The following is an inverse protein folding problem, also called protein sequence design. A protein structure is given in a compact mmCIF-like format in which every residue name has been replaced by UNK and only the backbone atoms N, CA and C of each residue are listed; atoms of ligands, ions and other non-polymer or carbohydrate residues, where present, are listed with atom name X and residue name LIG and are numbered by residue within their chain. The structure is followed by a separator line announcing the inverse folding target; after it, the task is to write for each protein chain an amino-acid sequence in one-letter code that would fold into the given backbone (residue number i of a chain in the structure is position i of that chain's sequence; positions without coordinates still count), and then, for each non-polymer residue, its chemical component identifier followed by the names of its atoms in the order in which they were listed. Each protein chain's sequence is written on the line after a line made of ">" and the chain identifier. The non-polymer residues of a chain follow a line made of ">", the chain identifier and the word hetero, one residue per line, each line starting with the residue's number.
data_IF_604028990006
#
_entry.id   IF_604028990006
#
_cell.length_a   1.000
_cell.length_b   1.000
_cell.length_c   1.000
_cell.angle_alpha   90.00
_cell.angle_beta   90.00
_cell.angle_gamma   90.00
#
_symmetry.space_group_name_H-M   'P 1'
#
loop_
_entity.id
_entity.type
_entity.pdbx_description
1 polymer ?
#
# COMPACT_ATOMS: atom_id res chain seq x y z
N UNK A 1 74.19 -60.75 15.32
CA UNK A 1 73.08 -61.22 14.08
C UNK A 1 72.06 -60.46 13.69
N UNK A 2 71.99 -59.90 13.10
CA UNK A 2 70.61 -59.53 11.88
C UNK A 2 69.46 -59.81 12.00
N UNK A 3 68.99 -58.67 12.70
CA UNK A 3 67.55 -58.46 12.01
C UNK A 3 67.29 -57.38 11.83
N UNK A 4 66.36 -57.46 10.64
CA UNK A 4 65.64 -56.60 9.71
C UNK A 4 64.11 -55.85 9.94
N UNK A 5 64.05 -54.42 10.26
CA UNK A 5 62.99 -53.92 10.74
C UNK A 5 62.62 -53.65 9.15
N UNK A 6 61.08 -53.61 9.58
CA UNK A 6 59.50 -53.62 8.85
C UNK A 6 59.13 -52.28 8.74
N UNK A 7 59.56 -51.63 8.11
CA UNK A 7 58.68 -50.25 7.94
C UNK A 7 56.88 -50.37 7.33
N UNK A 8 55.97 -50.05 8.60
CA UNK A 8 54.86 -49.68 8.14
C UNK A 8 54.44 -48.37 7.81
N UNK A 9 54.22 -48.37 6.66
CA UNK A 9 53.35 -46.81 5.80
C UNK A 9 51.82 -47.11 6.49
N UNK A 10 51.45 -46.20 7.44
CA UNK A 10 50.20 -46.06 7.29
C UNK A 10 49.81 -44.52 6.50
N UNK A 11 48.65 -44.75 5.72
CA UNK A 11 47.87 -44.21 4.65
C UNK A 11 46.46 -43.25 6.09
N UNK A 12 47.00 -41.74 6.33
CA UNK A 12 45.89 -41.30 6.52
C UNK A 12 44.91 -40.72 5.63
N UNK A 13 43.80 -41.53 5.19
CA UNK A 13 43.01 -40.14 4.20
C UNK A 13 42.44 -39.02 5.04
N UNK A 14 42.75 -38.09 4.81
CA UNK A 14 42.54 -36.61 4.94
C UNK A 14 40.78 -36.79 4.88
N UNK A 15 39.23 -37.13 4.79
CA UNK A 15 38.44 -36.47 4.16
C UNK A 15 37.87 -34.86 4.64
N UNK A 16 38.00 -33.89 3.18
CA UNK A 16 38.28 -33.31 3.49
C UNK A 16 35.85 -32.92 2.81
N UNK A 17 35.42 -32.40 4.09
CA UNK A 17 34.36 -31.86 3.66
C UNK A 17 34.02 -30.54 3.33
N UNK A 18 33.60 -30.69 2.04
CA UNK A 18 33.31 -29.54 1.44
C UNK A 18 31.98 -28.61 2.10
N UNK A 19 31.71 -27.70 2.72
CA UNK A 19 30.64 -27.35 3.67
C UNK A 19 30.03 -26.00 2.33
N UNK A 20 29.20 -26.36 1.36
CA UNK A 20 28.88 -25.18 0.28
C UNK A 20 27.93 -25.02 1.69
N UNK A 21 28.30 -23.61 1.93
CA UNK A 21 27.18 -22.32 2.72
C UNK A 21 26.25 -21.83 1.41
N UNK A 22 24.68 -22.26 1.32
CA UNK A 22 23.85 -21.18 0.49
C UNK A 22 23.91 -19.85 1.04
N UNK A 23 24.30 -18.87 0.28
CA UNK A 23 23.75 -18.10 0.65
C UNK A 23 22.79 -17.53 -0.06
N UNK A 24 21.39 -17.62 0.82
CA UNK A 24 20.35 -17.36 0.31
C UNK A 24 20.30 -15.58 0.40
N UNK A 25 20.72 -15.25 -0.88
CA UNK A 25 20.35 -13.61 -0.60
C UNK A 25 18.79 -13.35 -0.56
N UNK A 26 18.54 -12.76 0.83
CA UNK A 26 17.44 -12.20 0.50
C UNK A 26 17.54 -11.03 -0.26
N UNK A 27 16.84 -11.11 -1.42
CA UNK A 27 16.54 -10.02 -2.10
C UNK A 27 15.82 -9.00 -1.17
N UNK A 28 16.10 -7.62 -0.50
CA UNK A 28 15.33 -6.41 0.02
C UNK A 28 14.36 -6.06 -1.11
N UNK A 29 13.46 -6.57 -1.58
CA UNK A 29 12.56 -4.80 -2.52
C UNK A 29 13.20 -4.17 -1.86
N UNK A 30 13.74 -2.93 -3.25
CA UNK A 30 14.22 -1.60 -2.65
C UNK A 30 12.51 -1.13 -2.70
N UNK A 31 12.39 -0.31 -1.36
CA UNK A 31 11.26 0.30 -0.63
C UNK A 31 10.67 1.45 -2.35
N UNK A 32 9.73 0.93 -2.53
CA UNK A 32 9.45 2.62 -2.73
C UNK A 32 8.76 3.40 -2.75
N UNK A 33 9.24 4.53 -2.58
CA UNK A 33 9.13 5.91 -2.47
C UNK A 33 8.46 6.80 -3.14
N UNK A 34 7.18 7.31 -2.85
CA UNK A 34 5.70 7.14 -3.36
C UNK A 34 4.93 8.04 -2.57
N UNK A 35 4.23 8.94 -3.21
CA UNK A 35 3.53 10.01 -2.00
C UNK A 35 4.07 10.93 -0.91
N UNK A 36 3.59 11.85 -0.16
CA UNK A 36 3.96 12.35 1.33
C UNK A 36 4.56 11.38 2.02
N UNK A 37 5.87 11.75 2.39
CA UNK A 37 6.53 10.64 3.47
C UNK A 37 5.87 10.60 5.34
N UNK A 38 6.40 9.89 6.02
CA UNK A 38 6.22 9.96 6.95
C UNK A 38 6.71 11.58 7.73
N UNK A 39 6.20 12.42 8.49
CA UNK A 39 6.43 13.27 8.82
C UNK A 39 5.71 14.47 7.83
N UNK A 40 5.44 14.56 6.25
CA UNK A 40 5.38 15.53 6.00
C UNK A 40 3.80 15.70 6.47
N UNK A 41 3.56 17.05 5.56
CA UNK A 41 2.14 17.71 6.02
C UNK A 41 1.34 17.41 4.52
N UNK A 42 0.29 16.54 4.65
CA UNK A 42 -0.84 16.35 3.59
C UNK A 42 -1.51 17.46 2.90
N UNK A 43 -1.07 18.07 2.08
CA UNK A 43 -2.12 19.39 1.16
C UNK A 43 -3.20 19.23 0.94
N UNK A 44 -4.08 20.16 0.45
CA UNK A 44 -5.17 20.37 -0.06
C UNK A 44 -5.25 20.34 -1.83
N UNK A 45 -6.10 19.15 -2.17
CA UNK A 45 -6.66 19.05 -3.56
C UNK A 45 -7.81 18.52 -3.52
N UNK A 46 -8.01 19.18 -4.82
CA UNK A 46 -9.41 18.98 -5.48
C UNK A 46 -9.41 17.62 -6.33
N UNK A 47 -11.22 17.15 -5.64
CA UNK A 47 -11.14 15.87 -6.62
C UNK A 47 -12.88 15.57 -6.91
N UNK A 48 -13.06 14.90 -7.88
CA UNK A 48 -14.57 14.75 -7.93
C UNK A 48 -15.00 13.60 -7.82
N UNK A 49 -15.81 13.28 -6.67
CA UNK A 49 -16.40 11.60 -6.09
C UNK A 49 -16.96 11.52 -7.40
N UNK A 50 -16.69 9.81 -7.72
CA UNK A 50 -17.29 8.75 -8.60
C UNK A 50 -18.05 8.05 -8.05
N UNK A 51 -18.45 7.43 -6.59
CA UNK A 51 -18.76 6.34 -6.18
C UNK A 51 -18.03 6.12 -4.97
N UNK A 52 -18.77 4.92 -4.19
CA UNK A 52 -18.72 4.34 -2.50
C UNK A 52 -19.54 5.68 -1.58
N UNK A 53 -19.31 5.80 -0.42
CA UNK A 53 -19.91 5.87 0.71
C UNK A 53 -20.73 6.80 0.60
N UNK A 54 -22.53 6.26 0.40
CA UNK A 54 -23.60 7.64 0.07
C UNK A 54 -23.77 8.57 1.18
N UNK A 55 -23.46 8.30 2.74
CA UNK A 55 -23.25 8.99 3.71
C UNK A 55 -22.29 10.12 4.02
N UNK A 56 -21.18 10.03 3.66
CA UNK A 56 -20.35 10.85 3.74
C UNK A 56 -20.54 12.50 3.61
N UNK A 57 -21.94 12.54 3.20
CA UNK A 57 -21.43 14.39 2.77
C UNK A 57 -21.15 14.85 1.89
N UNK A 58 -20.98 14.11 1.06
CA UNK A 58 -20.22 14.74 -0.30
C UNK A 58 -20.77 13.96 -1.78
N UNK A 59 -21.74 13.95 -2.30
CA UNK A 59 -22.36 13.74 -3.06
C UNK A 59 -21.39 12.92 -4.67
N UNK A 60 -21.92 11.84 -5.21
CA UNK A 60 -21.26 11.49 -6.20
C UNK A 60 -21.69 12.65 -7.60
N UNK A 61 -20.70 13.03 -7.90
CA UNK A 61 -20.58 14.12 -9.29
C UNK A 61 -19.82 15.28 -8.58
N UNK A 62 -20.14 15.51 -6.99
CA UNK A 62 -19.70 17.06 -6.85
C UNK A 62 -18.25 16.98 -6.58
N UNK A 63 -17.37 18.15 -7.05
CA UNK A 63 -15.73 18.55 -6.67
C UNK A 63 -15.85 19.62 -5.71
N UNK A 64 -14.43 18.95 -5.26
CA UNK A 64 -13.89 19.73 -4.09
C UNK A 64 -13.15 18.86 -3.22
N UNK A 65 -12.49 19.52 -1.93
CA UNK A 65 -11.55 19.62 -1.39
C UNK A 65 -12.02 18.10 -0.44
N UNK A 66 -12.04 16.78 -0.64
CA UNK A 66 -11.85 15.71 0.23
C UNK A 66 -11.01 15.71 1.14
N UNK A 67 -9.51 15.95 1.11
CA UNK A 67 -9.05 16.09 2.25
C UNK A 67 -8.98 16.78 3.28
N UNK A 68 -9.69 18.10 2.67
CA UNK A 68 -10.20 19.49 3.47
C UNK A 68 -11.30 18.89 4.76
N UNK A 69 -12.10 18.07 4.19
CA UNK A 69 -13.36 17.41 5.04
C UNK A 69 -13.08 16.66 6.04
N UNK A 70 -11.96 15.87 5.62
CA UNK A 70 -11.64 15.10 7.14
C UNK A 70 -11.27 15.79 8.05
N UNK A 71 -10.63 16.79 7.97
CA UNK A 71 -10.03 17.54 9.11
C UNK A 71 -9.09 17.09 9.82
N UNK A 72 -8.79 17.03 11.12
CA UNK A 72 -8.33 16.27 12.36
C UNK A 72 -8.35 14.99 11.61
N UNK A 73 -9.35 14.34 11.46
CA UNK A 73 -9.65 12.55 11.43
C UNK A 73 -8.16 11.97 11.26
N UNK A 74 -8.78 10.65 11.90
CA UNK A 74 -7.32 9.56 11.21
C UNK A 74 -8.08 9.35 9.81
N UNK A 75 -7.37 9.01 8.91
CA UNK A 75 -7.39 8.63 7.57
C UNK A 75 -6.79 7.49 6.59
N UNK A 76 -7.43 6.77 6.26
CA UNK A 76 -6.40 5.85 5.25
C UNK A 76 -6.69 6.24 3.91
N UNK A 77 -5.89 6.81 3.25
CA UNK A 77 -5.92 7.78 1.83
C UNK A 77 -5.09 6.67 0.90
N UNK A 78 -5.96 6.36 -0.13
CA UNK A 78 -5.53 5.80 -1.17
C UNK A 78 -5.17 6.44 -2.37
N UNK A 79 -3.91 6.15 -3.63
CA UNK A 79 -3.91 5.84 -4.59
C UNK A 79 -3.45 5.62 -5.18
N UNK A 80 -4.30 5.03 -6.25
CA UNK A 80 -4.57 3.44 -7.17
C UNK A 80 -4.92 3.68 -8.91
N UNK A 81 -3.43 3.04 -9.39
CA UNK A 81 -3.91 3.16 -11.16
C UNK A 81 -5.05 1.86 -11.51
N UNK A 82 -5.35 0.85 -10.55
CA UNK A 82 -5.86 -0.07 -11.21
C UNK A 82 -7.13 -1.02 -10.14
N UNK A 83 -8.03 -1.31 -10.40
CA UNK A 83 -8.75 -1.38 -9.36
C UNK A 83 -8.95 -3.45 -9.56
N UNK A 84 -7.91 -3.77 -9.44
CA UNK A 84 -7.29 -5.51 -8.85
C UNK A 84 -7.63 -6.18 -8.20
N UNK A 85 -7.83 -7.61 -8.02
CA UNK A 85 -8.24 -8.04 -6.66
C UNK A 85 -7.31 -7.72 -5.54
N UNK A 86 -6.15 -7.33 -5.87
CA UNK A 86 -5.51 -7.19 -4.38
C UNK A 86 -5.77 -5.99 -3.75
N UNK A 87 -5.91 -4.77 -4.69
CA UNK A 87 -6.60 -3.68 -4.35
C UNK A 87 -7.73 -3.72 -3.54
N UNK A 88 -9.02 -4.63 -3.97
CA UNK A 88 -10.25 -5.12 -3.71
C UNK A 88 -9.61 -5.59 -2.05
N UNK A 89 -8.91 -6.79 -1.95
CA UNK A 89 -8.90 -7.53 -0.87
C UNK A 89 -8.38 -6.08 0.68
N UNK A 90 -7.42 -5.50 0.02
CA UNK A 90 -6.87 -4.43 0.86
C UNK A 90 -7.94 -3.44 1.67
N UNK A 91 -8.61 -3.07 0.50
CA UNK A 91 -9.71 -2.19 0.61
C UNK A 91 -11.03 -2.59 1.62
N UNK A 92 -11.05 -4.11 1.25
CA UNK A 92 -12.15 -5.11 1.79
C UNK A 92 -11.59 -5.00 3.76
N UNK A 93 -10.25 -4.90 3.79
CA UNK A 93 -9.92 -4.72 5.12
C UNK A 93 -9.61 -3.66 5.99
N UNK A 94 -9.38 -2.12 5.00
CA UNK A 94 -9.52 -0.82 5.10
C UNK A 94 -11.15 -0.68 5.71
N UNK A 95 -11.97 -1.33 5.23
CA UNK A 95 -13.87 -0.60 5.59
C UNK A 95 -13.87 -1.24 6.67
N UNK A 96 -13.73 -2.97 6.83
CA UNK A 96 -13.50 -3.71 8.27
C UNK A 96 -13.19 -2.39 9.31
N UNK A 97 -12.22 -1.90 9.39
CA UNK A 97 -11.05 -0.76 10.45
C UNK A 97 -12.10 0.52 10.25
N UNK A 98 -12.68 0.77 9.39
CA UNK A 98 -13.49 2.20 9.71
C UNK A 98 -14.64 1.72 10.12
N UNK A 99 -15.36 0.44 9.98
CA UNK A 99 -16.45 0.31 10.29
C UNK A 99 -16.15 -0.38 12.04
N UNK A 100 -15.12 -0.73 12.23
CA UNK A 100 -14.60 -0.84 13.93
C UNK A 100 -14.55 0.25 14.61
N UNK A 101 -13.77 1.18 14.07
CA UNK A 101 -13.37 2.55 14.34
C UNK A 101 -14.07 3.79 14.23
N UNK A 102 -15.66 3.33 14.18
CA UNK A 102 -16.65 4.77 13.81
C UNK A 102 -16.46 5.91 15.12
N UNK A 103 -16.51 5.40 16.17
CA UNK A 103 -16.01 6.54 17.45
C UNK A 103 -15.06 7.11 17.25
N UNK A 104 -14.27 6.63 16.74
CA UNK A 104 -12.56 7.14 16.52
C UNK A 104 -12.68 8.09 15.08
N UNK A 105 -13.88 8.37 14.52
CA UNK A 105 -14.50 8.72 12.80
C UNK A 105 -13.01 8.49 12.03
N UNK A 106 -12.29 7.74 12.21
CA UNK A 106 -11.11 6.95 10.75
C UNK A 106 -12.19 6.97 9.50
N UNK A 107 -11.39 7.23 8.89
CA UNK A 107 -12.12 7.72 7.01
C UNK A 107 -11.30 6.73 6.40
N UNK A 108 -11.74 6.58 5.38
CA UNK A 108 -10.68 6.07 4.02
C UNK A 108 -12.02 6.92 2.19
N UNK A 109 -10.81 6.91 1.76
CA UNK A 109 -11.23 7.28 0.54
C UNK A 109 -9.80 6.70 -0.54
N UNK A 110 -10.15 6.58 -1.94
CA UNK A 110 -9.44 6.30 -2.81
C UNK A 110 -9.28 7.20 -4.31
N UNK A 111 -8.14 7.81 -4.14
CA UNK A 111 -8.09 8.42 -5.54
C UNK A 111 -7.51 7.74 -6.67
N UNK A 112 -8.82 7.25 -7.76
CA UNK A 112 -8.51 6.50 -8.81
C UNK A 112 -7.37 7.49 -9.72
N UNK A 113 -6.23 7.02 -10.58
CA UNK A 113 -5.56 7.48 -10.97
C UNK A 113 -5.02 6.66 -12.67
N UNK A 114 -5.18 7.66 -13.82
CA UNK A 114 -5.30 6.70 -15.04
C UNK A 114 -4.90 8.67 -16.28
N UNK A 115 -5.23 8.03 -17.13
CA UNK A 115 -5.19 9.11 -18.24
C UNK A 115 -6.26 9.97 -18.94
N UNK A 116 -7.37 8.91 -18.86
CA UNK A 116 -8.33 8.90 -19.31
C UNK A 116 -9.76 9.11 -18.31
N UNK A 117 -10.07 10.41 -18.16
CA UNK A 117 -10.95 10.64 -17.13
C UNK A 117 -12.30 9.94 -17.15
N UNK A 118 -13.09 9.12 -18.34
CA UNK A 118 -13.91 9.03 -18.72
C UNK A 118 -14.02 7.08 -18.06
N UNK A 119 -12.87 6.81 -18.80
CA UNK A 119 -12.67 5.00 -18.70
C UNK A 119 -12.12 5.36 -16.69
N UNK A 120 -11.15 5.82 -16.21
CA UNK A 120 -11.38 5.94 -14.79
C UNK A 120 -12.90 6.16 -14.06
N UNK A 121 -13.86 7.12 -14.69
CA UNK A 121 -15.20 6.16 -14.08
C UNK A 121 -15.59 5.51 -14.13
N UNK A 122 -15.96 4.87 -15.51
CA UNK A 122 -16.31 3.65 -15.88
C UNK A 122 -15.68 2.28 -14.95
N UNK A 123 -14.39 2.24 -15.08
CA UNK A 123 -13.86 0.82 -14.40
C UNK A 123 -14.13 1.17 -12.82
N UNK A 124 -14.09 2.17 -12.40
CA UNK A 124 -14.43 3.03 -10.80
C UNK A 124 -15.73 2.33 -10.60
N UNK A 125 -16.81 2.66 -11.18
CA UNK A 125 -17.77 2.30 -11.00
C UNK A 125 -17.96 0.83 -11.28
N UNK A 126 -17.83 0.17 -12.10
CA UNK A 126 -17.86 -1.35 -12.02
C UNK A 126 -16.97 -2.28 -10.90
N UNK A 127 -15.91 -1.21 -10.47
CA UNK A 127 -15.13 -1.91 -9.38
C UNK A 127 -16.00 -1.76 -8.18
N UNK A 128 -16.34 -0.65 -7.91
CA UNK A 128 -17.29 -0.69 -6.47
C UNK A 128 -18.35 -0.92 -6.78
N UNK A 129 -19.12 -1.49 -7.47
CA UNK A 129 -20.47 -2.45 -7.51
C UNK A 129 -20.04 -3.82 -7.19
N UNK A 130 -19.15 -3.88 -8.44
CA UNK A 130 -18.57 -5.37 -8.36
C UNK A 130 -18.43 -5.66 -6.27
N UNK A 131 -17.48 -4.55 -5.95
CA UNK A 131 -16.94 -5.54 -4.46
C UNK A 131 -18.04 -5.04 -3.21
N UNK A 132 -18.93 -4.27 -3.94
CA UNK A 132 -20.13 -3.79 -2.51
C UNK A 132 -19.96 -2.55 -1.58
N UNK A 133 -18.47 -1.76 -2.32
CA UNK A 133 -18.43 -1.08 -0.89
C UNK A 133 -19.37 0.12 -0.91
N UNK A 134 -18.77 0.01 1.15
CA UNK A 134 -20.06 1.18 1.65
C UNK A 134 -19.12 2.34 2.03
N UNK A 135 -18.36 1.89 3.13
CA UNK A 135 -18.07 2.87 4.12
C UNK A 135 -16.49 3.94 3.15
N UNK A 136 -15.99 3.55 2.02
CA UNK A 136 -15.02 4.25 1.38
C UNK A 136 -15.65 4.96 0.49
N UNK A 137 -15.36 5.84 0.01
CA UNK A 137 -15.57 6.49 -0.99
C UNK A 137 -13.72 7.12 -2.31
N UNK A 138 -14.87 6.68 -3.40
CA UNK A 138 -13.64 6.35 -4.68
C UNK A 138 -13.57 7.95 -5.52
N UNK A 139 -12.95 8.96 -5.58
CA UNK A 139 -12.59 9.81 -6.04
C UNK A 139 -11.59 9.76 -7.25
N UNK A 140 -11.99 11.08 -8.23
CA UNK A 140 -10.58 10.91 -9.15
C UNK A 140 -9.93 12.70 -9.06
N UNK A 141 -8.98 12.45 -9.01
CA UNK A 141 -8.18 14.40 -8.56
C UNK A 141 -8.09 14.98 -9.86
N UNK A 142 -7.79 16.33 -10.09
CA UNK A 142 -7.81 17.41 -11.31
C UNK A 142 -7.31 16.71 -11.99
N UNK A 143 -5.79 16.56 -11.60
CA UNK A 143 -4.54 15.97 -12.36
C UNK A 143 -4.75 14.24 -11.90
N UNK A 144 -5.28 13.63 -12.47
CA UNK A 144 -5.79 12.26 -12.56
C UNK A 144 -5.00 11.33 -13.30
N UNK A 145 -3.55 11.98 -14.07
CA UNK A 145 -2.77 11.07 -14.52
C UNK A 145 -1.62 11.00 -13.52
N UNK A 146 -1.31 11.98 -12.66
CA UNK A 146 0.25 11.64 -12.15
C UNK A 146 -0.49 11.88 -9.88
N UNK A 147 -1.62 12.06 -10.07
CA UNK A 147 -1.75 12.60 -8.68
C UNK A 147 -1.90 13.89 -8.17
N UNK A 148 -2.38 14.80 -7.25
CA UNK A 148 -1.69 15.70 -6.84
C UNK A 148 -0.13 16.15 -7.26
N UNK A 149 0.24 18.00 -7.21
CA UNK A 149 1.87 17.81 -7.57
C UNK A 149 2.64 17.70 -6.78
N UNK A 150 2.43 18.29 -5.98
CA UNK A 150 2.92 18.53 -4.38
C UNK A 150 2.65 16.68 -3.45
N UNK A 151 2.09 15.82 -4.06
CA UNK A 151 2.19 14.49 -3.21
C UNK A 151 3.04 13.74 -4.30
N UNK A 152 3.82 13.89 -5.51
CA UNK A 152 4.89 12.90 -6.10
C UNK A 152 4.54 11.87 -5.59
N UNK A 153 3.30 11.58 -6.81
CA UNK A 153 3.00 9.56 -6.76
C UNK A 153 3.98 9.46 -7.95
N UNK A 154 4.52 8.19 -7.65
CA UNK A 154 5.81 7.33 -8.63
C UNK A 154 4.98 6.87 -9.89
N UNK A 155 5.57 7.23 -11.01
CA UNK A 155 4.77 6.63 -11.99
C UNK A 155 4.59 5.40 -12.25
N UNK A 156 5.34 4.23 -11.39
CA UNK A 156 5.45 3.16 -11.47
C UNK A 156 4.92 2.63 -10.07
N UNK A 157 4.36 3.44 -9.73
CA UNK A 157 3.54 2.94 -7.81
C UNK A 157 1.72 2.13 -8.44
N UNK A 158 1.65 1.26 -8.84
CA UNK A 158 0.15 0.84 -8.64
C UNK A 158 -0.72 0.88 -7.93
N UNK A 159 -0.30 1.12 -6.42
CA UNK A 159 -0.69 2.08 -5.53
C UNK A 159 0.59 2.33 -4.07
N UNK A 160 -0.52 3.51 -3.88
CA UNK A 160 0.48 4.43 -2.74
C UNK A 160 -0.81 4.80 -1.69
N UNK A 161 -0.08 3.90 -0.47
CA UNK A 161 -1.13 4.56 0.83
C UNK A 161 -0.57 5.01 1.62
N UNK A 162 -1.62 6.24 2.22
CA UNK A 162 -0.57 7.25 3.07
C UNK A 162 -2.04 7.18 4.54
N UNK A 163 -1.53 7.26 5.33
CA UNK A 163 -1.90 7.09 6.61
C UNK A 163 -1.52 8.27 7.21
N UNK A 164 -2.63 9.04 7.66
CA UNK A 164 -2.49 10.49 8.20
C UNK A 164 -3.25 10.50 9.89
N UNK A 165 -3.07 11.51 10.36
CA UNK A 165 -3.91 12.56 11.33
C UNK A 165 -3.63 13.88 11.43
N UNK A 166 -4.81 14.50 11.90
CA UNK A 166 -4.21 16.17 11.59
C UNK A 166 -3.53 16.40 10.74
N UNK A 167 -3.95 15.77 9.18
CA UNK A 167 -3.01 16.72 8.66
C UNK A 167 -1.78 16.30 8.27
N UNK A 168 -1.03 15.47 8.83
CA UNK A 168 0.30 15.20 9.21
C UNK A 168 0.36 13.40 8.63
N UNK A 169 1.32 12.96 7.72
CA UNK A 169 1.07 11.03 7.72
C UNK A 169 2.46 10.81 8.66
N UNK A 170 1.65 9.59 9.08
CA UNK A 170 1.93 8.43 10.12
C UNK A 170 2.53 7.40 9.66
N UNK A 171 1.94 6.89 8.49
CA UNK A 171 2.81 5.80 7.53
C UNK A 171 2.17 5.90 6.00
N UNK A 172 3.69 5.63 5.58
CA UNK A 172 3.46 5.46 3.97
C UNK A 172 4.12 4.30 3.62
N UNK A 173 2.95 3.83 2.35
CA UNK A 173 3.64 2.45 1.76
C UNK A 173 3.17 2.22 0.38
N UNK A 174 4.28 1.71 -0.28
CA UNK A 174 3.91 1.95 -1.92
C UNK A 174 4.24 0.22 -2.45
N UNK A 175 3.78 0.40 -3.48
CA UNK A 175 3.89 -1.16 -4.13
C UNK A 175 3.39 -0.79 -6.08
N UNK A 176 4.48 -1.33 -6.66
CA UNK A 176 4.10 -1.27 -8.02
C UNK A 176 3.30 -2.75 -8.56
N UNK A 177 2.51 -2.70 -9.37
CA UNK A 177 1.97 -3.88 -10.34
C UNK A 177 2.42 -5.35 -9.96
N UNK A 178 1.22 -6.00 -9.10
CA UNK A 178 2.01 -7.23 -8.87
C UNK A 178 1.99 -7.32 -7.34
N UNK A 179 2.84 -6.01 -6.67
CA UNK A 179 3.65 -6.35 -5.27
C UNK A 179 2.94 -5.95 -4.00
N UNK A 180 1.71 -5.84 -4.21
CA UNK A 180 0.66 -6.12 -2.77
C UNK A 180 -0.05 -7.36 -2.35
N UNK A 181 1.10 -7.88 -1.38
CA UNK A 181 0.53 -9.50 -0.92
C UNK A 181 -0.02 -9.11 0.25
N UNK A 182 -0.57 -10.52 0.18
CA UNK A 182 -1.74 -10.47 1.83
C UNK A 182 -0.43 -10.02 3.03
N UNK A 183 0.45 -10.08 3.27
CA UNK A 183 0.95 -9.91 4.63
C UNK A 183 1.30 -8.16 4.15
N UNK A 184 1.71 -7.90 3.33
CA UNK A 184 2.08 -6.18 3.46
C UNK A 184 0.40 -5.76 3.56
N UNK A 185 -0.59 -6.56 3.34
CA UNK A 185 -2.24 -5.82 3.07
C UNK A 185 -2.34 -5.83 5.11
N UNK A 186 -2.18 -7.05 5.87
CA UNK A 186 -1.79 -7.08 6.85
C UNK A 186 -1.01 -6.08 7.43
N UNK A 187 0.34 -5.83 7.33
CA UNK A 187 0.73 -4.65 7.88
C UNK A 187 -0.04 -3.33 7.51
N UNK A 188 -0.46 -2.99 6.17
CA UNK A 188 -1.23 -1.62 6.08
C UNK A 188 -2.20 -1.53 7.11
N UNK A 189 -3.02 -3.18 7.14
CA UNK A 189 -4.22 -2.41 8.54
C UNK A 189 -3.80 -1.98 9.47
N UNK A 190 -2.63 -2.90 10.37
CA UNK A 190 -2.19 -2.70 11.47
C UNK A 190 -1.34 -1.67 11.60
N UNK A 191 -0.98 -0.52 10.50
CA UNK A 191 -0.46 0.75 10.22
C UNK A 191 -2.32 2.04 10.56
N UNK A 192 -3.15 1.15 9.94
CA UNK A 192 -4.32 2.10 10.09
C UNK A 192 -4.90 2.03 11.47
N UNK A 193 -5.29 0.86 12.15
CA UNK A 193 -5.00 0.77 13.68
C UNK A 193 -4.82 1.44 14.31
N UNK A 194 -2.99 2.17 14.15
CA UNK A 194 -2.44 2.78 14.88
C UNK A 194 -2.87 4.17 14.97
N UNK A 195 -3.86 4.40 13.68
CA UNK A 195 -4.20 5.58 13.51
C UNK A 195 -4.82 6.26 14.77
N UNK A 196 -5.94 5.25 15.24
CA UNK A 196 -7.13 5.68 16.58
C UNK A 196 -6.34 5.25 17.49
N UNK A 197 -5.65 4.79 17.83
CA UNK A 197 -4.52 4.79 19.51
C UNK A 197 -4.30 6.17 19.51
#
# INVERSE_FOLDING_TARGET
>A
MRTVSSMGIGMTTAATLLIAAVFASATASAEMTSGPQVGDAVGAFTVTKIAGNPDDGFPVGRSGCYRCKTGSKPVVMVFARTGNESLAKLLKKIEEEVEEHQDEKLMSFVNMLGTNPESIKKSTEEFVTKNGFKQIAFVVPEDSKDGPPDFKIASDADVTIVCYKSGTVVANHAFAAGQLSDDKIKAIVAASCKLVE
#
